data_IF_505842268740
#
_entry.id   IF_505842268740
#
_cell.length_a   1.000
_cell.length_b   1.000
_cell.length_c   1.000
_cell.angle_alpha   90.00
_cell.angle_beta   90.00
_cell.angle_gamma   90.00
#
_symmetry.space_group_name_H-M   'P 1'
#
loop_
_entity.id
_entity.type
_entity.pdbx_description
1 polymer ?
#
# COMPACT_ATOMS: atom_id res chain seq x y z
N UNK A 1 -14.17 25.95 -14.12
CA UNK A 1 -13.47 24.96 -13.27
C UNK A 1 -13.84 24.45 -11.91
N UNK A 2 -14.30 23.52 -11.98
CA UNK A 2 -14.57 23.13 -10.50
C UNK A 2 -13.24 22.82 -9.95
N UNK A 3 -13.26 23.24 -8.47
CA UNK A 3 -12.35 23.41 -7.58
C UNK A 3 -12.55 21.69 -7.51
N UNK A 4 -11.37 20.65 -7.41
CA UNK A 4 -11.29 19.93 -6.92
C UNK A 4 -11.11 19.79 -5.12
N UNK A 5 -12.02 19.35 -4.35
CA UNK A 5 -12.21 18.56 -3.06
C UNK A 5 -11.36 17.93 -2.74
N UNK A 6 -9.83 17.71 -2.59
CA UNK A 6 -9.82 16.79 -1.68
C UNK A 6 -10.11 16.55 -0.76
N UNK A 7 -11.00 15.64 0.03
CA UNK A 7 -11.07 15.32 0.81
C UNK A 7 -10.11 14.97 1.94
N UNK A 8 -9.25 16.15 2.31
CA UNK A 8 -8.34 15.74 3.58
C UNK A 8 -9.37 15.53 4.59
N UNK A 9 -8.85 13.85 5.52
CA UNK A 9 -10.02 13.54 5.85
C UNK A 9 -9.72 14.29 7.60
N UNK A 10 -11.03 15.37 8.05
CA UNK A 10 -11.13 16.09 9.25
C UNK A 10 -10.64 15.34 9.70
N UNK A 11 -8.84 15.85 10.82
CA UNK A 11 -8.60 15.83 12.34
C UNK A 11 -9.84 15.73 13.19
N UNK A 12 -10.26 14.81 13.35
CA UNK A 12 -11.16 14.66 14.78
C UNK A 12 -12.18 13.42 14.57
N UNK A 13 -12.06 12.64 13.05
CA UNK A 13 -12.71 11.20 12.92
C UNK A 13 -11.92 10.28 12.83
N UNK A 14 -11.60 9.96 13.56
CA UNK A 14 -10.45 8.36 13.87
C UNK A 14 -11.17 7.28 13.17
N UNK A 15 -10.43 7.61 12.04
CA UNK A 15 -11.42 6.32 11.40
C UNK A 15 -10.84 5.04 12.25
N UNK A 16 -12.06 3.67 12.28
CA UNK A 16 -11.25 2.38 13.08
C UNK A 16 -9.71 2.15 12.90
N UNK A 17 -9.16 2.36 11.01
CA UNK A 17 -8.27 2.34 10.64
C UNK A 17 -6.85 2.66 11.45
N UNK A 18 -7.14 4.16 11.86
CA UNK A 18 -6.37 4.85 12.41
C UNK A 18 -5.98 4.49 14.13
N UNK A 19 -7.72 3.95 14.42
CA UNK A 19 -7.19 3.84 16.21
C UNK A 19 -6.22 2.31 16.22
N UNK A 20 -6.68 1.25 14.98
CA UNK A 20 -5.87 0.48 15.06
C UNK A 20 -4.60 0.60 14.52
N UNK A 21 -3.94 0.99 13.85
CA UNK A 21 -2.64 2.39 13.54
C UNK A 21 -2.12 2.69 14.51
N UNK A 22 -2.67 3.39 15.56
CA UNK A 22 -2.18 3.86 17.05
C UNK A 22 -2.13 2.62 17.89
N UNK A 23 -2.83 1.78 18.14
CA UNK A 23 -2.64 0.77 18.67
C UNK A 23 -1.97 -0.04 18.46
N UNK A 24 -0.99 -0.81 17.23
CA UNK A 24 -0.60 -1.47 16.54
C UNK A 24 0.98 -0.82 17.15
N UNK A 25 1.06 0.88 16.89
CA UNK A 25 2.31 1.54 17.55
C UNK A 25 2.67 1.76 18.42
N UNK A 26 1.82 1.72 19.88
CA UNK A 26 1.90 1.67 20.54
C UNK A 26 2.07 0.53 21.45
N UNK A 27 1.81 -0.92 20.93
CA UNK A 27 2.40 -1.96 21.01
C UNK A 27 3.89 -2.21 20.72
N UNK A 28 4.07 -1.66 19.43
CA UNK A 28 5.50 -2.00 19.20
C UNK A 28 6.42 -1.20 20.72
N UNK A 29 6.43 0.26 20.28
CA UNK A 29 6.99 0.89 21.66
C UNK A 29 6.62 0.00 22.70
N UNK A 30 5.93 -0.53 23.37
CA UNK A 30 5.67 -1.18 24.75
C UNK A 30 6.92 -2.35 24.63
N UNK A 31 7.08 -3.48 23.13
CA UNK A 31 8.09 -4.30 23.46
C UNK A 31 9.62 -3.56 22.52
N UNK A 32 10.01 -2.11 22.90
CA UNK A 32 11.41 -1.70 22.17
C UNK A 32 11.78 -1.11 21.47
N UNK A 33 10.40 -1.03 20.62
CA UNK A 33 10.81 -0.22 18.80
C UNK A 33 10.39 1.11 19.15
N UNK A 34 11.55 1.93 17.94
CA UNK A 34 11.33 2.80 18.10
C UNK A 34 10.93 3.59 17.19
N UNK A 35 10.32 4.23 16.71
CA UNK A 35 9.58 5.03 15.46
C UNK A 35 10.47 6.42 15.12
N UNK A 36 11.22 6.67 14.29
CA UNK A 36 11.64 7.83 13.75
C UNK A 36 10.43 8.27 12.56
N UNK A 37 9.98 9.41 13.24
CA UNK A 37 8.62 10.41 11.97
C UNK A 37 9.83 11.28 11.33
N UNK A 38 9.67 11.91 10.06
CA UNK A 38 10.45 12.69 9.50
C UNK A 38 11.69 12.28 8.89
N UNK A 39 11.80 11.30 9.48
CA UNK A 39 13.26 10.89 8.96
C UNK A 39 13.55 9.86 7.65
N UNK A 40 13.70 10.63 6.40
CA UNK A 40 14.05 10.18 4.92
C UNK A 40 15.42 9.19 5.18
N UNK A 41 15.40 8.15 4.72
CA UNK A 41 16.40 7.31 4.44
C UNK A 41 16.92 8.27 3.20
N UNK A 42 18.57 8.46 3.35
CA UNK A 42 19.48 8.81 1.93
C UNK A 42 20.28 7.55 1.32
N UNK A 43 20.89 6.91 2.22
CA UNK A 43 21.38 5.81 1.79
C UNK A 43 21.41 4.36 2.38
N UNK A 44 21.61 2.92 1.83
CA UNK A 44 21.74 1.69 2.85
C UNK A 44 23.57 1.80 2.49
N UNK A 45 24.16 1.20 3.63
CA UNK A 45 25.29 1.06 3.21
C UNK A 45 25.42 -0.22 2.99
N UNK A 46 26.12 -0.73 2.47
CA UNK A 46 27.00 -2.08 2.21
C UNK A 46 27.68 -2.69 2.49
N UNK A 47 28.78 -3.52 3.11
CA UNK A 47 30.04 -3.98 3.30
C UNK A 47 29.99 -5.47 3.00
N UNK A 48 30.92 -6.18 1.55
CA UNK A 48 31.23 -7.55 1.42
C UNK A 48 29.79 -7.77 1.53
N UNK A 49 29.12 -7.38 0.63
CA UNK A 49 27.49 -7.78 0.35
C UNK A 49 26.79 -7.92 1.52
N UNK A 50 26.37 -7.66 2.62
CA UNK A 50 26.11 -7.53 3.73
C UNK A 50 25.34 -5.63 3.86
N UNK A 51 24.03 -5.61 4.26
CA UNK A 51 23.59 -4.47 5.11
C UNK A 51 24.37 -3.83 6.21
N UNK A 52 24.97 -2.41 6.47
CA UNK A 52 25.56 -2.13 7.65
C UNK A 52 24.40 -1.24 8.28
N UNK A 53 23.10 -1.32 8.00
CA UNK A 53 21.81 -0.18 8.54
C UNK A 53 21.69 1.00 7.06
N UNK A 54 21.40 1.73 8.00
CA UNK A 54 20.71 3.45 7.23
C UNK A 54 21.66 4.35 7.47
N UNK A 55 21.79 5.25 6.67
CA UNK A 55 22.07 7.09 6.75
C UNK A 55 20.87 7.44 6.67
N UNK A 56 20.14 8.54 7.01
CA UNK A 56 19.14 9.59 6.82
C UNK A 56 19.88 11.08 6.87
N UNK A 57 18.58 11.40 5.85
CA UNK A 57 19.14 12.45 5.13
C UNK A 57 19.76 13.64 5.92
N UNK A 58 19.40 13.71 7.18
CA UNK A 58 20.23 14.56 8.32
C UNK A 58 21.79 14.58 8.60
N UNK A 59 22.10 13.15 8.09
CA UNK A 59 23.51 12.55 8.51
C UNK A 59 23.13 11.70 9.62
N UNK A 60 22.28 11.40 10.07
CA UNK A 60 22.47 10.19 11.40
C UNK A 60 22.28 9.11 10.62
N UNK A 61 22.96 8.01 11.40
CA UNK A 61 23.41 6.98 10.65
C UNK A 61 22.93 6.02 11.99
N UNK A 62 22.29 5.15 11.92
CA UNK A 62 21.60 3.53 12.32
C UNK A 62 22.32 2.81 12.07
N UNK A 63 23.04 1.75 12.53
CA UNK A 63 23.68 0.71 12.50
C UNK A 63 22.36 -0.37 12.53
N UNK A 64 22.20 -1.20 11.83
CA UNK A 64 21.52 -2.40 11.76
C UNK A 64 22.12 -3.78 11.42
N UNK A 65 22.45 -4.90 11.48
CA UNK A 65 22.52 -5.70 10.70
C UNK A 65 21.58 -6.22 9.71
N UNK A 66 20.00 -6.13 10.14
CA UNK A 66 19.19 -6.11 9.08
C UNK A 66 18.68 -4.80 8.53
N UNK A 67 17.52 -4.79 7.59
CA UNK A 67 16.88 -3.85 6.98
C UNK A 67 15.77 -4.59 6.23
N UNK A 68 14.94 -4.33 6.35
CA UNK A 68 13.32 -4.25 5.83
C UNK A 68 12.92 -3.39 5.10
N UNK A 69 12.92 -3.36 3.44
CA UNK A 69 12.41 -2.53 2.57
C UNK A 69 10.67 -2.89 2.64
N UNK A 70 9.35 -1.66 3.40
CA UNK A 70 8.05 -1.83 3.47
C UNK A 70 7.95 -0.05 3.00
N UNK A 71 8.70 0.40 2.20
CA UNK A 71 8.51 1.95 1.55
C UNK A 71 7.66 2.16 1.00
N UNK A 72 6.43 1.03 0.09
CA UNK A 72 5.21 1.06 -0.55
C UNK A 72 5.46 1.73 -1.88
N UNK A 73 4.81 2.70 -2.25
CA UNK A 73 5.48 3.24 -3.46
C UNK A 73 6.63 3.51 -3.68
N UNK A 74 7.27 3.80 -2.67
CA UNK A 74 8.84 4.35 -3.00
C UNK A 74 9.74 2.92 -2.30
N UNK A 75 9.51 1.84 -2.61
CA UNK A 75 10.15 0.06 -2.42
C UNK A 75 10.57 0.27 -3.44
N UNK A 76 10.94 0.18 -4.93
CA UNK A 76 11.69 0.50 -5.69
C UNK A 76 13.18 1.38 -5.67
N UNK A 77 12.52 2.43 -5.37
CA UNK A 77 13.64 3.51 -5.11
C UNK A 77 14.99 3.28 -3.82
N UNK A 78 14.22 2.31 -3.14
CA UNK A 78 14.90 1.62 -1.84
C UNK A 78 15.37 0.44 -2.22
N UNK A 79 14.91 -0.49 -3.16
CA UNK A 79 15.42 -1.88 -3.25
C UNK A 79 16.79 -1.15 -4.46
N UNK A 80 16.62 -0.17 -5.47
CA UNK A 80 17.58 0.56 -6.17
C UNK A 80 19.16 1.17 -5.45
N UNK A 81 18.99 1.83 -4.39
CA UNK A 81 19.49 2.08 -3.25
C UNK A 81 20.58 0.59 -2.90
N UNK A 82 20.15 -0.24 -2.60
CA UNK A 82 20.98 -1.07 -1.94
C UNK A 82 21.95 -2.00 -2.90
N UNK A 83 20.47 -2.18 -4.39
CA UNK A 83 21.24 -2.68 -5.52
C UNK A 83 21.00 -4.15 -5.52
N UNK A 84 19.71 -4.46 -4.73
CA UNK A 84 18.81 -5.23 -4.67
C UNK A 84 17.81 -5.62 -5.69
N UNK A 85 17.97 -4.46 -6.05
CA UNK A 85 17.05 -4.88 -8.04
C UNK A 85 17.77 -5.53 -8.65
N UNK A 86 18.95 -5.80 -8.88
CA UNK A 86 20.32 -6.22 -10.00
C UNK A 86 19.52 -7.95 -10.42
N UNK A 87 19.33 -8.49 -9.05
CA UNK A 87 19.00 -10.13 -10.04
C UNK A 87 17.19 -9.92 -9.61
N UNK A 88 16.24 -9.46 -9.46
CA UNK A 88 14.81 -8.92 -8.85
C UNK A 88 14.15 -9.62 -10.31
N UNK A 89 13.52 -10.19 -10.39
CA UNK A 89 12.75 -10.65 -11.62
C UNK A 89 11.43 -9.92 -11.80
N UNK A 90 10.99 -9.80 -10.49
CA UNK A 90 9.91 -8.72 -10.45
C UNK A 90 9.86 -7.35 -10.03
N UNK A 91 9.43 -6.66 -10.28
CA UNK A 91 9.27 -5.11 -9.48
C UNK A 91 8.47 -4.36 -9.05
N UNK A 92 8.94 -3.45 -8.44
CA UNK A 92 7.71 -2.34 -7.60
C UNK A 92 7.71 -1.25 -8.43
N UNK A 93 6.22 -1.02 -8.77
CA UNK A 93 6.25 0.68 -9.52
C UNK A 93 4.96 0.86 -9.09
N UNK A 94 5.09 2.15 -8.41
CA UNK A 94 4.05 3.43 -7.97
C UNK A 94 3.22 3.79 -9.27
N UNK A 95 1.70 3.03 -8.70
CA UNK A 95 0.63 3.36 -10.56
C UNK A 95 0.06 4.31 -8.89
N UNK A 96 -0.72 4.89 -9.99
CA UNK A 96 -1.61 6.52 -9.36
C UNK A 96 -3.58 6.15 -9.63
N UNK A 97 -3.81 6.11 -8.83
CA UNK A 97 -4.79 5.13 -8.58
C UNK A 97 -6.05 6.36 -8.09
N UNK A 98 -7.34 6.38 -8.46
CA UNK A 98 -8.62 7.10 -7.84
C UNK A 98 -9.58 6.50 -7.53
N UNK A 99 -9.95 6.97 -6.49
CA UNK A 99 -11.04 6.36 -5.55
C UNK A 99 -12.24 7.24 -5.14
N UNK A 100 -13.20 7.11 -5.46
CA UNK A 100 -14.42 7.90 -5.69
C UNK A 100 -15.74 7.54 -4.84
N UNK A 101 -15.97 8.70 -4.27
CA UNK A 101 -16.83 8.98 -2.91
C UNK A 101 -18.32 9.54 -3.90
N UNK A 102 -19.20 8.76 -3.84
CA UNK A 102 -20.43 8.98 -4.39
C UNK A 102 -21.49 8.89 -3.37
N UNK A 103 -22.37 10.10 -3.24
CA UNK A 103 -23.57 9.34 -1.88
C UNK A 103 -24.48 8.39 -2.20
N UNK A 104 -25.09 7.85 -1.56
CA UNK A 104 -25.70 6.26 -1.24
C UNK A 104 -26.96 6.81 -1.57
N UNK A 105 -27.44 6.28 -2.49
CA UNK A 105 -29.14 6.32 -2.99
C UNK A 105 -30.21 6.76 -1.92
N UNK A 106 -30.96 7.20 -2.04
CA UNK A 106 -32.12 7.70 -1.16
C UNK A 106 -32.92 6.29 -0.51
N UNK A 107 -33.06 6.37 0.64
CA UNK A 107 -33.86 4.94 1.08
C UNK A 107 -33.16 3.94 1.57
N UNK A 108 -31.53 3.70 0.85
CA UNK A 108 -31.20 2.86 1.05
C UNK A 108 -29.56 2.72 2.42
N UNK A 109 -29.89 1.97 3.65
CA UNK A 109 -28.77 2.83 4.12
C UNK A 109 -27.53 1.43 3.96
N UNK A 110 -26.60 2.14 3.33
CA UNK A 110 -25.22 1.28 2.61
C UNK A 110 -24.78 0.85 3.85
N UNK A 111 -24.57 1.25 4.43
CA UNK A 111 -23.60 1.20 5.97
C UNK A 111 -23.76 0.14 7.02
N UNK A 112 -25.37 -0.38 6.96
CA UNK A 112 -26.45 -1.32 7.69
C UNK A 112 -26.11 -2.64 6.77
N UNK A 113 -26.20 -2.74 5.58
CA UNK A 113 -26.67 -4.06 4.86
C UNK A 113 -25.14 -4.52 3.68
N UNK A 114 -23.98 -3.04 3.30
CA UNK A 114 -23.40 -4.00 2.69
C UNK A 114 -21.50 -3.94 3.57
N UNK A 115 -21.21 -4.82 2.76
CA UNK A 115 -19.60 -5.08 2.99
C UNK A 115 -18.48 -4.49 1.98
N UNK A 116 -17.39 -5.39 1.57
CA UNK A 116 -16.60 -5.30 0.74
C UNK A 116 -17.21 -5.93 -0.46
N UNK A 117 -17.63 -5.70 -1.41
CA UNK A 117 -17.96 -6.04 -2.34
C UNK A 117 -17.25 -5.39 -3.87
N UNK A 118 -17.13 -6.69 -4.64
CA UNK A 118 -16.07 -7.18 -5.74
C UNK A 118 -17.19 -7.55 -6.88
N UNK A 119 -17.74 -6.31 -8.34
CA UNK A 119 -17.99 -6.74 -9.50
C UNK A 119 -17.21 -6.94 -10.86
N UNK A 120 -16.79 -7.44 -11.04
CA UNK A 120 -16.04 -8.16 -12.05
C UNK A 120 -16.99 -7.72 -13.30
N UNK A 121 -18.31 -7.82 -13.67
CA UNK A 121 -18.43 -7.43 -14.59
C UNK A 121 -18.46 -6.02 -14.85
N UNK A 122 -18.68 -4.94 -13.69
CA UNK A 122 -18.79 -3.90 -13.57
C UNK A 122 -17.15 -3.24 -14.02
N UNK A 123 -16.84 -3.91 -13.74
CA UNK A 123 -14.83 -3.77 -13.23
C UNK A 123 -14.91 -2.67 -12.06
N UNK A 124 -15.28 -2.75 -10.77
CA UNK A 124 -15.30 -1.84 -9.47
C UNK A 124 -15.40 -2.77 -8.23
N UNK A 125 -14.74 -2.37 -7.60
CA UNK A 125 -14.86 -2.83 -5.91
C UNK A 125 -15.90 -1.45 -5.01
N UNK A 126 -16.57 -1.96 -4.24
CA UNK A 126 -17.28 -1.04 -3.55
C UNK A 126 -16.83 -1.21 -2.08
N UNK A 127 -17.42 -0.35 -1.08
CA UNK A 127 -17.30 -0.68 0.08
C UNK A 127 -18.19 0.73 1.01
N UNK A 128 -18.68 0.43 2.05
CA UNK A 128 -19.26 1.58 2.64
C UNK A 128 -18.48 2.79 3.18
N UNK A 129 -18.66 4.00 3.22
CA UNK A 129 -17.98 5.12 3.47
C UNK A 129 -18.09 6.14 4.21
N UNK A 130 -17.50 6.76 5.16
CA UNK A 130 -18.16 7.66 6.12
C UNK A 130 -18.88 9.13 5.38
N UNK A 131 -19.69 9.60 6.23
CA UNK A 131 -20.59 10.31 5.82
C UNK A 131 -21.89 9.55 4.79
N UNK A 132 -22.41 8.34 4.63
CA UNK A 132 -23.16 8.00 4.11
C UNK A 132 -22.59 8.25 2.37
N UNK A 133 -21.69 7.79 2.25
CA UNK A 133 -21.25 7.74 0.55
C UNK A 133 -21.04 6.06 0.59
N UNK A 134 -20.46 6.14 -0.71
CA UNK A 134 -20.35 4.32 -1.14
C UNK A 134 -18.49 5.11 -1.92
N UNK A 135 -17.90 4.20 -1.26
CA UNK A 135 -15.82 4.11 -1.66
C UNK A 135 -16.33 3.03 -3.06
N UNK A 136 -15.94 3.71 -4.11
CA UNK A 136 -15.63 2.96 -5.43
C UNK A 136 -14.75 3.47 -5.78
N UNK A 137 -13.87 1.87 -6.21
CA UNK A 137 -12.09 1.88 -6.99
C UNK A 137 -12.34 0.75 -8.16
N UNK A 138 -11.03 1.20 -8.82
CA UNK A 138 -11.26 0.22 -10.27
C UNK A 138 -10.87 -1.37 -9.64
N UNK A 139 -11.57 -2.45 -10.52
CA UNK A 139 -10.73 -3.71 -10.49
C UNK A 139 -9.84 -3.94 -11.57
N UNK A 140 -9.30 -2.73 -12.40
CA UNK A 140 -8.09 -2.77 -13.08
C UNK A 140 -8.34 -3.46 -14.03
N UNK A 141 -9.91 -3.40 -15.01
CA UNK A 141 -10.41 -4.32 -16.36
C UNK A 141 -9.13 -3.60 -17.61
N UNK A 142 -8.71 -4.68 -18.12
CA UNK A 142 -7.84 -3.97 -19.08
C UNK A 142 -7.98 -2.76 -20.32
N UNK A 143 -8.89 -2.16 -20.23
CA UNK A 143 -9.15 -1.31 -20.86
C UNK A 143 -8.53 0.05 -20.29
N UNK A 144 -8.75 -0.04 -18.67
CA UNK A 144 -8.20 1.37 -17.80
C UNK A 144 -6.82 1.56 -17.98
N UNK A 145 -6.50 2.67 -18.38
CA UNK A 145 -4.56 2.99 -18.67
C UNK A 145 -4.10 2.66 -16.98
N UNK A 146 -3.33 2.29 -16.91
CA UNK A 146 -2.06 2.20 -16.01
C UNK A 146 -0.92 3.26 -16.21
N UNK A 147 -1.35 4.17 -15.05
CA UNK A 147 -0.47 5.26 -15.26
C UNK A 147 0.27 5.37 -13.69
N UNK A 148 1.85 4.94 -14.22
CA UNK A 148 3.15 4.73 -13.57
C UNK A 148 3.44 6.51 -13.51
N UNK A 149 4.08 6.47 -12.07
CA UNK A 149 4.66 7.94 -12.00
C UNK A 149 5.28 8.21 -10.83
N UNK A 150 6.16 8.91 -10.78
CA UNK A 150 6.86 9.46 -9.41
C UNK A 150 6.60 9.62 -8.26
N UNK A 151 6.64 8.47 -7.12
CA UNK A 151 5.68 8.35 -5.96
C UNK A 151 6.43 10.19 -5.55
N UNK A 152 7.04 10.78 -5.32
CA UNK A 152 7.02 12.06 -4.91
C UNK A 152 6.73 13.44 -5.71
N UNK A 153 6.38 12.88 -7.04
CA UNK A 153 5.67 13.91 -8.09
C UNK A 153 4.80 13.46 -9.00
N UNK A 154 3.47 13.75 -8.70
CA UNK A 154 2.07 12.98 -9.13
C UNK A 154 1.33 13.63 -9.65
N UNK A 155 0.40 13.72 -10.19
CA UNK A 155 -1.24 14.54 -10.45
C UNK A 155 -1.89 14.22 -9.42
N UNK A 156 -2.51 15.11 -8.40
CA UNK A 156 -3.55 14.98 -7.57
C UNK A 156 -4.77 15.24 -7.89
N UNK A 157 -4.75 16.00 -9.32
CA UNK A 157 -6.26 15.96 -9.50
C UNK A 157 -7.04 14.64 -10.25
N UNK A 158 -8.28 14.89 -9.91
CA UNK A 158 -9.56 14.02 -10.63
C UNK A 158 -9.49 13.93 -12.29
N UNK A 159 -9.11 12.76 -13.35
CA UNK A 159 -9.45 12.37 -14.23
C UNK A 159 -10.39 11.78 -14.48
N UNK A 160 -10.54 11.47 -15.75
CA UNK A 160 -11.78 11.21 -16.26
C UNK A 160 -12.50 9.57 -15.67
N UNK A 161 -11.10 9.27 -14.93
CA UNK A 161 -11.09 7.50 -14.52
C UNK A 161 -12.48 7.60 -13.11
N UNK A 162 -12.36 9.42 -12.48
CA UNK A 162 -13.24 9.02 -11.46
C UNK A 162 -15.07 8.96 -12.07
N UNK A 163 -14.99 10.04 -13.12
CA UNK A 163 -16.18 9.54 -13.97
C UNK A 163 -16.76 8.31 -14.38
N UNK A 164 -15.86 7.13 -15.31
CA UNK A 164 -15.98 5.88 -15.35
C UNK A 164 -16.09 5.05 -14.00
N UNK A 165 -15.49 5.14 -13.51
CA UNK A 165 -15.40 4.39 -11.88
C UNK A 165 -17.09 4.21 -11.87
N UNK A 166 -17.50 5.71 -11.41
CA UNK A 166 -18.92 6.06 -10.51
C UNK A 166 -19.90 5.62 -11.71
N UNK A 167 -19.57 6.01 -13.40
CA UNK A 167 -20.39 5.36 -14.21
C UNK A 167 -20.48 3.68 -14.20
N UNK A 168 -19.78 2.94 -14.02
CA UNK A 168 -19.54 1.63 -14.06
C UNK A 168 -20.69 0.96 -12.72
N UNK A 169 -20.86 1.85 -11.60
CA UNK A 169 -21.27 1.66 -10.55
C UNK A 169 -22.63 2.18 -11.04
N UNK A 170 -23.11 3.01 -11.35
CA UNK A 170 -24.35 3.58 -11.92
C UNK A 170 -25.13 1.98 -12.62
N UNK A 171 -24.86 1.22 -13.25
CA UNK A 171 -24.83 0.33 -13.84
C UNK A 171 -25.90 -0.98 -13.06
N UNK A 172 -25.21 -0.58 -11.73
CA UNK A 172 -26.02 -1.62 -10.25
C UNK A 172 -26.73 -0.98 -9.24
N UNK A 173 -26.59 0.79 -9.49
CA UNK A 173 -27.46 1.86 -8.70
C UNK A 173 -27.94 2.77 -9.92
N UNK A 174 -28.96 2.74 -10.58
CA UNK A 174 -29.47 3.29 -11.44
C UNK A 174 -30.17 4.68 -11.04
N UNK A 175 -30.52 4.55 -9.75
CA UNK A 175 -30.30 6.15 -8.86
C UNK A 175 -29.35 6.69 -8.24
N UNK A 176 -28.45 6.00 -8.58
CA UNK A 176 -26.94 6.99 -7.87
C UNK A 176 -26.58 8.42 -8.20
N UNK A 177 -26.36 9.37 -7.19
CA UNK A 177 -26.18 10.65 -7.60
C UNK A 177 -24.81 10.99 -7.60
N UNK A 178 -24.97 10.81 -9.55
CA UNK A 178 -23.44 11.42 -9.14
C UNK A 178 -23.42 13.18 -9.20
N UNK A 179 -22.97 13.74 -8.06
CA UNK A 179 -22.88 14.91 -7.48
C UNK A 179 -21.72 15.53 -8.95
N UNK A 180 -22.06 17.12 -9.31
CA UNK A 180 -21.49 17.87 -10.13
C UNK A 180 -20.05 18.37 -9.40
N UNK A 181 -19.72 17.94 -7.96
CA UNK A 181 -18.10 18.03 -6.73
C UNK A 181 -17.93 16.35 -6.68
N UNK A 182 -16.91 16.56 -7.71
CA UNK A 182 -15.52 15.11 -7.85
C UNK A 182 -15.79 14.80 -6.27
N UNK A 183 -15.73 13.64 -5.52
CA UNK A 183 -14.99 13.89 -3.99
C UNK A 183 -14.54 12.39 -3.91
N UNK A 184 -13.55 12.11 -3.26
CA UNK A 184 -12.99 10.61 -3.31
C UNK A 184 -10.82 10.99 -2.95
N UNK A 185 -9.64 10.44 -3.35
CA UNK A 185 -8.53 10.47 -3.06
C UNK A 185 -8.62 10.11 -4.42
N UNK A 186 -6.89 10.79 -4.73
CA UNK A 186 -5.43 10.86 -5.32
C UNK A 186 -4.46 9.81 -4.67
N UNK A 187 -3.77 8.24 -5.01
CA UNK A 187 -3.13 7.73 -4.01
C UNK A 187 -2.41 7.07 -4.97
N UNK A 188 -1.43 6.49 -4.88
CA UNK A 188 -0.22 5.57 -5.37
C UNK A 188 -0.93 3.86 -4.25
N UNK A 189 -0.38 3.11 -5.49
CA UNK A 189 -0.53 2.00 -5.21
C UNK A 189 0.78 1.31 -5.51
N UNK A 190 1.73 0.70 -4.57
CA UNK A 190 2.54 -0.21 -5.22
C UNK A 190 2.31 -1.33 -5.49
N UNK A 191 2.50 -1.32 -6.72
CA UNK A 191 2.48 -2.61 -7.70
C UNK A 191 3.28 -3.42 -8.30
N UNK A 192 3.09 -4.97 -8.37
CA UNK A 192 4.13 -5.69 -9.67
C UNK A 192 3.44 -6.28 -10.74
N UNK A 193 4.44 -6.76 -11.40
CA UNK A 193 4.26 -7.11 -12.53
C UNK A 193 2.52 -8.09 -12.80
N UNK A 194 2.54 -9.14 -11.87
CA UNK A 194 1.90 -10.18 -11.74
C UNK A 194 0.68 -9.77 -10.38
N UNK A 195 0.73 -8.50 -9.66
CA UNK A 195 -0.05 -8.41 -8.87
C UNK A 195 -0.47 -8.87 -7.25
N UNK A 196 1.25 -9.89 -7.26
CA UNK A 196 1.49 -10.32 -6.24
C UNK A 196 2.33 -9.60 -4.95
N UNK A 197 2.04 -9.73 -3.91
CA UNK A 197 3.26 -9.15 -3.11
C UNK A 197 4.46 -9.61 -3.03
N UNK A 198 5.63 -9.13 -2.59
CA UNK A 198 6.98 -9.47 -2.55
C UNK A 198 7.06 -9.77 -0.73
N UNK A 199 7.39 -10.55 -0.50
CA UNK A 199 7.94 -10.83 1.26
C UNK A 199 8.94 -11.64 0.77
N UNK A 200 10.42 -11.19 0.78
CA UNK A 200 11.18 -12.13 0.59
C UNK A 200 12.99 -11.87 1.23
N UNK A 201 13.37 -12.41 0.97
CA UNK A 201 15.26 -11.82 1.42
C UNK A 201 15.50 -11.31 -0.29
N UNK A 202 16.78 -10.53 -0.15
CA UNK A 202 17.29 -10.18 -1.43
C UNK A 202 19.28 -11.07 -1.35
N UNK A 203 19.18 -10.57 -3.02
CA UNK A 203 20.81 -11.09 -2.97
C UNK A 203 21.40 -9.83 -2.26
N UNK A 204 21.33 -9.08 -1.47
CA UNK A 204 22.11 -8.38 -0.38
C UNK A 204 21.55 -9.68 1.16
N UNK A 205 22.84 -9.58 1.90
CA UNK A 205 22.83 -10.47 3.28
C UNK A 205 21.84 -9.25 4.13
N UNK A 206 20.80 -9.64 4.68
CA UNK A 206 20.61 -8.73 5.89
C UNK A 206 19.65 -7.73 5.07
N UNK A 207 19.32 -7.68 4.05
CA UNK A 207 18.31 -7.17 3.54
C UNK A 207 17.05 -7.67 2.69
N UNK A 208 16.03 -7.38 3.47
CA UNK A 208 14.53 -8.27 3.23
C UNK A 208 13.39 -6.82 2.46
N UNK A 209 12.42 -7.68 2.03
CA UNK A 209 11.55 -7.04 1.05
C UNK A 209 10.02 -7.14 1.39
N UNK A 210 9.25 -6.41 2.31
CA UNK A 210 7.87 -6.63 2.22
C UNK A 210 7.07 -5.23 1.77
N UNK A 211 6.86 -5.96 0.02
CA UNK A 211 6.47 -4.61 -0.94
C UNK A 211 5.49 -4.85 -2.17
N UNK A 212 5.53 -4.63 -2.98
CA UNK A 212 4.35 -4.89 -4.00
C UNK A 212 3.24 -5.10 -3.60
N UNK A 213 2.42 -4.37 -2.69
CA UNK A 213 1.36 -4.70 -1.61
C UNK A 213 -0.08 -4.47 -2.72
N UNK A 214 -0.18 -4.24 -3.84
CA UNK A 214 -1.08 -3.98 -4.99
C UNK A 214 -2.23 -3.41 -4.60
N UNK A 215 -2.20 -2.71 -3.69
CA UNK A 215 -3.57 -2.27 -3.23
C UNK A 215 -4.31 -2.84 -2.24
N UNK A 216 -4.12 -4.04 -2.18
CA UNK A 216 -4.75 -4.98 -1.86
C UNK A 216 -4.59 -6.03 -0.16
N UNK A 217 -2.94 -5.50 0.45
CA UNK A 217 -2.39 -6.09 1.40
C UNK A 217 -2.69 -5.87 2.62
N UNK A 218 -3.14 -4.74 3.01
CA UNK A 218 -3.52 -4.58 4.38
C UNK A 218 -4.40 -5.39 5.55
N UNK A 219 -5.91 -6.42 4.82
CA UNK A 219 -5.64 -7.23 5.45
C UNK A 219 -4.86 -8.57 5.88
N UNK A 220 -4.09 -9.03 5.30
CA UNK A 220 -2.71 -9.74 5.42
C UNK A 220 -1.67 -9.27 6.62
N UNK A 221 -1.50 -7.92 6.87
CA UNK A 221 -0.53 -7.28 7.69
C UNK A 221 -0.25 -7.92 8.80
N UNK A 222 -1.05 -8.12 9.39
CA UNK A 222 -0.60 -9.43 11.10
C UNK A 222 0.03 -10.88 10.49
N UNK A 223 -0.20 -11.17 9.32
CA UNK A 223 0.14 -12.79 9.19
C UNK A 223 1.65 -12.42 8.23
N UNK A 224 1.39 -11.05 7.07
CA UNK A 224 2.66 -10.93 6.76
C UNK A 224 3.85 -10.62 7.77
N UNK A 225 3.53 -9.92 9.24
CA UNK A 225 4.16 -9.49 10.22
C UNK A 225 5.09 -11.08 10.65
N UNK A 226 4.06 -11.63 10.80
CA UNK A 226 4.68 -13.19 11.55
C UNK A 226 5.87 -13.83 10.48
N UNK A 227 5.26 -14.41 9.47
CA UNK A 227 6.18 -14.60 7.95
C UNK A 227 7.38 -13.76 8.07
N UNK A 228 6.98 -12.54 7.82
CA UNK A 228 8.81 -11.68 7.81
C UNK A 228 9.83 -12.40 8.73
N UNK A 229 8.78 -11.81 10.13
CA UNK A 229 10.06 -12.16 11.33
C UNK A 229 10.16 -13.92 11.39
N UNK A 230 9.79 -14.38 11.05
CA UNK A 230 9.84 -16.11 10.96
C UNK A 230 11.08 -15.93 9.96
N UNK A 231 11.05 -15.52 8.74
CA UNK A 231 11.66 -15.57 7.46
C UNK A 231 13.19 -14.93 7.78
N UNK A 232 13.22 -13.70 8.64
CA UNK A 232 14.31 -13.34 8.94
C UNK A 232 15.17 -14.12 9.92
N UNK A 233 14.78 -14.57 11.21
CA UNK A 233 14.97 -15.50 12.20
C UNK A 233 15.47 -16.97 11.38
N UNK A 234 15.32 -17.35 9.94
CA UNK A 234 15.39 -18.43 9.54
C UNK A 234 16.90 -17.74 8.68
N UNK A 235 16.72 -16.89 7.76
CA UNK A 235 17.78 -16.32 7.21
C UNK A 235 18.68 -15.89 8.02
N UNK A 236 18.96 -15.01 8.90
CA UNK A 236 20.02 -14.88 10.58
C UNK A 236 20.21 -16.43 10.71
N UNK A 237 19.87 -17.28 11.15
CA UNK A 237 20.11 -18.47 11.51
C UNK A 237 21.17 -19.24 10.53
N UNK A 238 21.22 -18.89 9.54
CA UNK A 238 22.46 -19.16 8.48
C UNK A 238 21.56 -20.00 7.63
N UNK A 239 20.73 -20.18 7.48
CA UNK A 239 19.90 -21.34 5.84
C UNK A 239 19.66 -20.38 5.24
N UNK A 240 19.91 -21.06 4.11
CA UNK A 240 19.59 -21.01 2.69
C UNK A 240 18.64 -20.58 2.14
N UNK A 241 17.80 -19.86 2.08
CA UNK A 241 16.66 -19.37 1.83
C UNK A 241 16.39 -19.85 0.50
N UNK A 242 17.22 -19.64 -0.62
CA UNK A 242 17.28 -19.73 -1.96
C UNK A 242 17.24 -21.44 -2.31
N UNK A 243 18.32 -21.74 -1.68
CA UNK A 243 18.26 -23.63 -1.82
C UNK A 243 17.48 -24.12 -1.17
N UNK A 244 16.70 -23.79 -0.02
CA UNK A 244 16.02 -25.11 0.71
C UNK A 244 14.93 -23.53 1.16
N UNK A 245 13.46 -23.04 0.42
CA UNK A 245 12.97 -22.19 1.08
C UNK A 245 12.36 -22.86 2.24
N UNK A 246 11.83 -21.68 3.71
CA UNK A 246 11.59 -21.58 4.40
C UNK A 246 9.75 -22.20 4.62
N UNK A 247 9.52 -23.09 5.04
CA UNK A 247 8.32 -23.62 4.93
C UNK A 247 7.74 -22.83 5.88
N UNK A 248 6.11 -22.59 5.89
CA UNK A 248 4.95 -21.72 6.50
C UNK A 248 3.45 -22.60 6.90
N UNK A 249 3.10 -23.11 7.88
CA UNK A 249 2.22 -23.23 8.25
C UNK A 249 1.05 -22.27 8.86
N UNK A 250 -0.39 -21.93 8.22
CA UNK A 250 -0.70 -21.20 8.44
C UNK A 250 -1.98 -22.24 9.97
N UNK A 251 -1.90 -22.24 11.21
CA UNK A 251 -2.81 -22.48 12.12
C UNK A 251 -3.88 -21.59 12.03
#
# INVERSE_FOLDING_TARGET
TAKNEQVRRPVGDESFEELRKGMHKSRCERAGAAFLFNSRVKEIPTKNGSVEGVLLLDGTRINAPVVINVAGPHSSQINAMVGADADMKISTRALRQEVVHVPVPKGIDYSAVACVTSDNDAAVYTRPEVGNNILIGSEDPPCDSHIFVDPDNYDLNFSNQWTVQAQRLGLRFPDLGISGKLKGCVDLYDVTEDWMPIYDSSCIEGYFMACGTSGNQFKNAPVVGKVMAELIEYCESGNDHDGEPMGYQLE
#
